data_IF_930821774267
#
_entry.id   IF_930821774267
#
_cell.length_a   1.000
_cell.length_b   1.000
_cell.length_c   1.000
_cell.angle_alpha   90.00
_cell.angle_beta   90.00
_cell.angle_gamma   90.00
#
_symmetry.space_group_name_H-M   'P 1'
#
loop_
_entity.id
_entity.type
_entity.pdbx_description
1 polymer ?
#
# COMPACT_ATOMS: atom_id res chain seq x y z
N UNK A 1 15.70 7.22 2.69
CA UNK A 1 15.42 5.89 2.02
C UNK A 1 14.68 5.54 3.09
N UNK A 2 13.12 4.78 2.34
CA UNK A 2 12.30 4.19 2.97
C UNK A 2 12.74 2.35 2.74
N UNK A 3 12.71 1.99 4.00
CA UNK A 3 13.04 0.17 3.56
C UNK A 3 11.71 -0.67 3.80
N UNK A 4 12.19 -1.61 3.28
CA UNK A 4 10.89 -2.89 3.31
C UNK A 4 10.13 -2.86 4.29
N UNK A 5 11.36 -3.10 5.42
CA UNK A 5 10.32 -2.89 6.63
C UNK A 5 9.85 -1.86 7.51
N UNK A 6 10.44 -0.54 7.26
CA UNK A 6 9.46 0.40 7.13
C UNK A 6 8.27 0.77 6.71
N UNK A 7 8.00 -0.18 5.22
CA UNK A 7 6.83 -0.50 4.94
C UNK A 7 5.71 -0.93 5.52
N UNK A 8 6.33 -2.34 6.42
CA UNK A 8 5.57 -3.49 6.33
C UNK A 8 5.25 -2.91 7.65
N UNK A 9 5.66 -1.99 8.09
CA UNK A 9 5.26 -1.56 9.91
C UNK A 9 4.53 0.27 9.65
N UNK A 10 4.13 0.51 8.32
CA UNK A 10 3.84 1.75 8.49
C UNK A 10 2.10 1.50 7.53
N UNK A 11 2.06 0.35 6.74
CA UNK A 11 1.11 0.30 5.83
C UNK A 11 -0.18 0.10 7.13
N UNK A 12 -0.06 -1.57 7.67
CA UNK A 12 -1.30 -0.96 8.71
C UNK A 12 -1.51 0.08 9.28
N UNK A 13 -0.72 0.77 9.77
CA UNK A 13 -0.78 2.21 10.25
C UNK A 13 -1.65 3.17 9.77
N UNK A 14 -1.22 3.21 8.59
CA UNK A 14 -2.16 4.35 7.35
C UNK A 14 -3.17 3.34 6.90
N UNK A 15 -3.28 2.09 7.08
CA UNK A 15 -4.49 2.15 6.61
C UNK A 15 -5.78 2.15 7.87
N UNK A 16 -5.50 1.93 8.82
CA UNK A 16 -6.15 2.52 10.66
C UNK A 16 -6.29 3.72 10.33
N UNK A 17 -5.24 4.75 10.12
CA UNK A 17 -5.84 5.88 9.82
C UNK A 17 -6.66 6.58 8.73
N UNK A 18 -7.36 5.25 7.75
CA UNK A 18 -8.34 5.79 6.54
C UNK A 18 -9.26 5.61 7.53
N UNK A 19 -9.63 4.49 8.41
CA UNK A 19 -10.98 4.73 8.81
C UNK A 19 -11.62 5.37 10.17
N UNK A 20 -10.12 6.67 10.66
CA UNK A 20 -10.67 7.91 11.26
C UNK A 20 -11.70 8.40 10.90
N UNK A 21 -12.25 9.24 11.81
CA UNK A 21 -13.26 10.46 11.43
C UNK A 21 -13.12 11.76 11.39
N UNK A 22 -11.28 12.10 10.92
CA UNK A 22 -10.82 12.98 11.37
C UNK A 22 -10.49 13.24 9.86
N UNK A 23 -10.66 14.22 8.87
CA UNK A 23 -10.35 14.38 7.75
C UNK A 23 -9.16 14.55 7.45
N UNK A 24 -8.40 15.29 8.51
CA UNK A 24 -7.03 15.36 8.01
C UNK A 24 -6.27 13.97 8.33
N UNK A 25 -6.53 13.28 9.08
CA UNK A 25 -5.87 11.98 9.48
C UNK A 25 -5.71 10.98 7.94
N UNK A 26 -6.69 11.02 7.12
CA UNK A 26 -7.57 10.53 6.34
C UNK A 26 -6.32 11.24 4.70
N UNK A 27 -6.56 12.43 4.90
CA UNK A 27 -5.44 13.16 4.20
C UNK A 27 -4.00 12.90 4.10
N UNK A 28 -3.66 12.95 5.35
CA UNK A 28 -2.34 12.97 5.60
C UNK A 28 -2.07 11.54 5.00
N UNK A 29 -2.37 10.13 5.60
CA UNK A 29 -2.57 8.99 5.41
C UNK A 29 -2.91 8.31 3.53
N UNK A 30 -3.45 9.13 2.84
CA UNK A 30 -3.98 9.03 1.47
C UNK A 30 -2.41 9.41 1.05
N UNK A 31 -1.70 10.73 1.66
CA UNK A 31 -0.42 11.12 0.62
C UNK A 31 0.55 10.00 1.32
N UNK A 32 0.78 9.68 2.29
CA UNK A 32 1.46 8.89 2.69
C UNK A 32 1.57 7.20 1.86
N UNK A 33 0.62 6.77 1.72
CA UNK A 33 -0.05 5.41 0.92
C UNK A 33 0.62 6.05 -0.40
N UNK A 34 0.13 7.09 -1.29
CA UNK A 34 0.84 7.48 -2.48
C UNK A 34 2.11 7.74 -2.46
N UNK A 35 3.04 7.83 -1.51
CA UNK A 35 4.21 7.88 -1.48
C UNK A 35 4.84 6.24 -1.67
N UNK A 36 4.46 5.60 -0.61
CA UNK A 36 4.71 4.34 -0.57
C UNK A 36 4.65 3.54 -1.77
N UNK A 37 3.18 3.63 -2.25
CA UNK A 37 3.12 2.78 -3.41
C UNK A 37 3.90 2.84 -4.51
N UNK A 38 4.31 4.33 -4.45
CA UNK A 38 5.21 4.92 -6.32
C UNK A 38 6.59 4.53 -5.91
N UNK A 39 6.98 4.03 -4.55
CA UNK A 39 8.55 3.12 -4.26
C UNK A 39 8.17 2.09 -4.15
N UNK A 40 6.96 1.12 -3.86
CA UNK A 40 6.98 -0.12 -3.79
C UNK A 40 6.22 -0.78 -4.28
N UNK A 41 4.80 -0.37 -4.73
CA UNK A 41 4.16 -0.43 -5.48
C UNK A 41 4.56 -1.75 -6.94
N UNK A 42 5.31 -1.62 -7.61
CA UNK A 42 5.33 -2.86 -8.49
C UNK A 42 6.31 -3.30 -8.15
N UNK A 43 7.41 -3.55 -6.99
CA UNK A 43 7.92 -4.56 -6.48
C UNK A 43 6.91 -5.27 -6.18
N UNK A 44 6.52 -5.22 -5.28
CA UNK A 44 5.44 -5.83 -4.08
C UNK A 44 4.62 -6.66 -5.18
N UNK A 45 3.84 -6.12 -6.29
CA UNK A 45 2.82 -6.94 -6.97
C UNK A 45 3.45 -7.67 -8.07
N UNK A 46 5.19 -7.40 -8.87
CA UNK A 46 5.53 -8.39 -9.35
C UNK A 46 6.29 -9.46 -8.34
N UNK A 47 6.38 -9.31 -6.96
CA UNK A 47 7.12 -10.38 -6.27
C UNK A 47 6.07 -11.11 -6.45
N UNK A 48 4.77 -10.94 -6.07
CA UNK A 48 3.09 -11.70 -5.78
C UNK A 48 3.35 -12.88 -7.20
N UNK A 49 3.48 -12.22 -8.09
CA UNK A 49 3.50 -13.21 -9.65
C UNK A 49 4.44 -13.85 -9.88
N UNK A 50 5.57 -13.52 -9.14
CA UNK A 50 6.84 -14.24 -9.59
C UNK A 50 6.88 -15.98 -9.03
N UNK A 51 7.67 -16.66 -9.78
CA UNK A 51 7.69 -18.41 -9.69
C UNK A 51 8.59 -18.13 -8.01
N UNK A 52 7.93 -19.25 -7.39
CA UNK A 52 8.22 -19.63 -5.85
C UNK A 52 9.43 -20.02 -6.57
N UNK A 53 10.83 -19.25 -5.73
CA UNK A 53 12.28 -19.35 -4.90
C UNK A 53 12.52 -20.86 -5.46
N UNK A 54 13.62 -21.58 -5.77
CA UNK A 54 13.76 -23.06 -5.79
C UNK A 54 15.34 -23.05 -4.86
N UNK A 55 15.06 -23.66 -4.13
CA UNK A 55 16.35 -23.51 -3.10
C UNK A 55 15.89 -23.64 -2.05
N UNK A 56 17.18 -23.38 -0.49
CA UNK A 56 17.23 -22.66 0.79
C UNK A 56 17.71 -21.69 0.53
N UNK A 57 16.43 -20.40 0.22
CA UNK A 57 17.22 -19.04 0.11
C UNK A 57 16.31 -18.05 1.49
N UNK A 58 16.24 -18.65 2.88
CA UNK A 58 15.61 -17.93 3.83
C UNK A 58 15.65 -16.64 3.85
N UNK A 59 17.21 -15.82 3.58
CA UNK A 59 16.81 -14.19 3.37
C UNK A 59 15.61 -13.68 1.99
N UNK A 60 15.76 -14.73 1.07
CA UNK A 60 14.63 -14.35 0.01
C UNK A 60 13.30 -14.69 0.43
N UNK A 61 13.40 -15.84 1.33
CA UNK A 61 12.02 -16.51 1.58
C UNK A 61 11.46 -15.17 2.42
N UNK A 62 11.94 -14.35 3.57
CA UNK A 62 11.59 -13.47 4.78
C UNK A 62 11.29 -12.28 3.99
N UNK A 63 12.17 -12.08 2.63
CA UNK A 63 11.74 -10.80 1.75
C UNK A 63 10.61 -10.83 1.76
N UNK A 64 10.34 -12.47 0.78
CA UNK A 64 8.81 -12.94 0.20
C UNK A 64 7.88 -12.50 0.96
N UNK A 65 7.72 -12.71 2.21
CA UNK A 65 6.84 -12.78 3.48
C UNK A 65 6.45 -11.35 3.67
N UNK A 66 7.50 -10.68 3.88
CA UNK A 66 7.18 -9.07 3.58
C UNK A 66 6.40 -8.16 2.83
N UNK A 67 6.78 -8.50 1.48
CA UNK A 67 6.18 -8.44 0.48
C UNK A 67 4.55 -8.67 0.74
N UNK A 68 4.40 -9.83 0.83
CA UNK A 68 3.24 -10.91 1.07
C UNK A 68 2.72 -9.69 2.12
N UNK A 69 2.62 -9.32 2.93
CA UNK A 69 2.50 -8.43 4.26
C UNK A 69 2.15 -7.19 3.87
N UNK A 70 2.75 -6.46 3.06
CA UNK A 70 2.49 -5.27 2.54
C UNK A 70 1.37 -5.45 1.24
N UNK A 71 1.47 -6.39 0.71
CA UNK A 71 0.08 -6.54 -0.30
C UNK A 71 -0.51 -6.59 -0.11
N UNK A 72 -1.34 -7.53 0.86
CA UNK A 72 -2.17 -7.63 1.83
C UNK A 72 -2.77 -6.59 2.54
N UNK A 73 -2.09 -5.43 3.27
CA UNK A 73 -2.16 -4.55 3.31
C UNK A 73 -2.57 -3.45 2.36
N UNK A 74 -1.87 -3.13 1.57
CA UNK A 74 -2.52 -2.60 -0.02
C UNK A 74 -3.30 -2.93 -0.59
N UNK A 75 -3.97 -4.34 -0.14
CA UNK A 75 -5.40 -4.69 -1.00
C UNK A 75 -6.43 -4.07 -0.04
N UNK A 76 -5.96 -4.10 1.08
CA UNK A 76 -6.95 -3.68 2.22
C UNK A 76 -7.48 -2.35 2.13
N UNK A 77 -6.49 -1.41 1.64
CA UNK A 77 -6.54 0.04 1.13
C UNK A 77 -7.29 0.10 -0.04
N UNK A 78 -7.55 -0.68 -0.93
CA UNK A 78 -7.52 -0.59 -1.94
C UNK A 78 -9.51 -0.27 -1.63
N UNK A 79 -9.77 -1.38 -0.95
CA UNK A 79 -11.24 -1.65 -0.09
C UNK A 79 -11.81 -0.33 -0.07
N UNK A 80 -11.19 0.95 1.03
CA UNK A 80 -11.28 1.90 1.27
C UNK A 80 -11.33 2.90 -0.08
N UNK A 81 -10.78 2.48 -1.02
CA UNK A 81 -11.08 4.25 -1.64
C UNK A 81 -12.04 4.41 -2.24
N UNK A 82 -13.34 3.57 -2.49
CA UNK A 82 -14.22 3.64 -3.43
C UNK A 82 -15.12 4.55 -2.53
N UNK A 83 -15.21 4.36 -1.20
CA UNK A 83 -15.51 5.72 -0.31
C UNK A 83 -14.89 6.83 -0.08
N UNK A 84 -13.99 6.85 0.01
CA UNK A 84 -12.96 8.30 0.18
C UNK A 84 -13.29 9.10 -1.19
N UNK A 85 -13.33 8.16 -2.64
CA UNK A 85 -13.40 8.87 -3.97
C UNK A 85 -14.57 9.59 -3.58
N UNK A 86 -15.60 9.28 -3.35
CA UNK A 86 -16.84 9.96 -3.07
C UNK A 86 -16.64 11.02 -2.24
N UNK A 87 -16.07 11.62 -1.16
CA UNK A 87 -16.04 12.41 -0.80
C UNK A 87 -15.03 13.63 -1.78
N UNK A 88 -16.18 14.97 -1.51
CA UNK A 88 -15.28 15.98 -2.43
C UNK A 88 -13.73 16.65 -2.03
N UNK A 89 -13.60 17.59 -2.51
CA UNK A 89 -12.29 17.99 -1.69
C UNK A 89 -11.26 17.65 -2.15
N UNK A 90 -9.27 16.96 -0.87
CA UNK A 90 -8.73 17.03 -1.73
C UNK A 90 -8.49 15.36 -1.04
N UNK A 91 -9.52 14.80 -0.06
CA UNK A 91 -9.46 13.92 0.47
C UNK A 91 -10.20 12.53 -0.95
N UNK A 92 -11.05 13.24 -1.87
CA UNK A 92 -11.62 12.26 -3.36
C UNK A 92 -10.05 12.86 -4.17
N UNK A 93 -9.91 14.07 -4.29
CA UNK A 93 -8.27 13.96 -5.94
C UNK A 93 -7.51 12.56 -4.72
N UNK A 94 -6.78 13.15 -3.71
CA UNK A 94 -5.49 11.78 -3.34
C UNK A 94 -5.93 10.88 -3.24
N UNK A 95 -7.34 10.47 -3.04
CA UNK A 95 -7.77 8.56 -3.28
C UNK A 95 -7.78 8.37 -4.59
N UNK A 96 -8.54 9.48 -5.46
CA UNK A 96 -8.38 8.88 -7.20
C UNK A 96 -6.62 8.67 -7.23
N UNK A 97 -5.90 9.75 -6.75
CA UNK A 97 -4.41 9.25 -7.37
C UNK A 97 -3.85 8.45 -6.88
N UNK A 98 -4.22 7.92 -5.68
CA UNK A 98 -3.50 6.09 -5.36
C UNK A 98 -4.60 5.45 -5.89
N UNK A 99 -5.73 5.12 -6.28
CA UNK A 99 -6.65 4.14 -7.06
C UNK A 99 -5.82 4.04 -8.12
N UNK A 100 -5.51 5.31 -9.04
CA UNK A 100 -5.33 4.99 -10.16
C UNK A 100 -3.32 4.41 -9.95
N UNK A 101 -2.66 4.89 -9.33
CA UNK A 101 -1.35 4.34 -9.18
C UNK A 101 -1.47 2.94 -8.21
N UNK A 102 -2.42 2.66 -7.97
CA UNK A 102 -2.66 0.92 -7.63
C UNK A 102 -3.00 0.08 -8.53
N UNK A 103 -4.09 0.80 -9.72
CA UNK A 103 -4.36 0.43 -10.86
C UNK A 103 -3.47 -0.49 -12.15
N UNK A 104 -2.34 0.54 -11.90
CA UNK A 104 -1.27 -0.16 -12.73
C UNK A 104 -0.65 -0.93 -12.26
N UNK A 105 -0.51 -1.54 -11.35
CA UNK A 105 -0.29 -3.16 -10.73
C UNK A 105 -0.78 -4.45 -10.85
N UNK A 106 -2.28 -3.87 -11.20
CA UNK A 106 -3.02 -4.72 -11.04
C UNK A 106 -3.21 -6.10 -12.37
#
# INVERSE_FOLDING_TARGET
MITLEICTCLLPLLGGLLESNLDRHQDISLIMLLKLVKVYGSVIYSSMSAPASVGVDIEAEQRMERYNLCFVELEKVKNWLPSLTRRGGSIAKSAQELSLALQDFS
#
